data_IF_062389465142
#
_entry.id   IF_062389465142
#
_cell.length_a   1.000
_cell.length_b   1.000
_cell.length_c   1.000
_cell.angle_alpha   90.00
_cell.angle_beta   90.00
_cell.angle_gamma   90.00
#
_symmetry.space_group_name_H-M   'P 1'
#
loop_
_entity.id
_entity.type
_entity.pdbx_description
1 polymer ?
#
# COMPACT_ATOMS: atom_id res chain seq x y z
N UNK A 1 5.91 -6.86 11.40
CA UNK A 1 4.33 -6.77 11.63
C UNK A 1 3.81 -6.86 11.17
N UNK A 2 3.10 -5.58 10.10
CA UNK A 2 2.30 -5.69 8.89
C UNK A 2 2.06 -6.15 7.18
N UNK A 3 3.53 -7.00 7.64
CA UNK A 3 3.15 -8.16 6.41
C UNK A 3 4.25 -9.58 6.66
N UNK A 4 3.75 -9.28 8.02
CA UNK A 4 4.02 -10.99 8.73
C UNK A 4 2.94 -11.54 7.90
N UNK A 5 3.65 -13.04 7.79
CA UNK A 5 2.91 -14.09 7.39
C UNK A 5 2.36 -14.72 8.71
N UNK A 6 3.24 -14.91 9.90
CA UNK A 6 2.66 -15.23 10.86
C UNK A 6 1.45 -14.72 11.49
N UNK A 7 1.59 -13.57 11.71
CA UNK A 7 0.06 -12.48 12.05
C UNK A 7 -0.81 -12.39 10.64
N UNK A 8 -0.71 -12.35 9.75
CA UNK A 8 -1.74 -12.38 8.34
C UNK A 8 -1.63 -12.78 7.43
N UNK A 9 -0.75 -14.05 7.83
CA UNK A 9 -0.98 -15.74 6.77
C UNK A 9 -0.65 -15.64 5.76
N UNK A 10 -0.87 -16.77 4.59
CA UNK A 10 0.00 -16.68 3.49
C UNK A 10 -0.01 -15.52 2.34
N UNK A 11 -0.84 -14.68 2.32
CA UNK A 11 -1.01 -13.78 1.60
C UNK A 11 -0.77 -12.76 2.18
N UNK A 12 0.23 -12.63 3.10
CA UNK A 12 0.28 -11.35 4.07
C UNK A 12 1.33 -10.13 3.16
N UNK A 13 1.37 -10.31 2.22
CA UNK A 13 1.80 -9.67 1.33
C UNK A 13 1.43 -9.43 0.04
N UNK A 14 0.06 -10.15 -0.14
CA UNK A 14 -0.92 -9.60 -1.56
C UNK A 14 -1.64 -8.37 -1.34
N UNK A 15 -2.16 -7.44 -1.89
CA UNK A 15 -3.12 -6.29 -1.59
C UNK A 15 -3.84 -6.50 -1.83
N UNK A 16 -5.10 -7.01 -0.68
CA UNK A 16 -6.29 -8.15 -0.72
C UNK A 16 -7.04 -6.53 -0.10
N UNK A 17 -8.34 -5.72 -0.66
CA UNK A 17 -8.80 -4.97 0.50
C UNK A 17 -10.07 -5.93 0.83
N UNK A 18 -10.27 -6.78 0.22
CA UNK A 18 -11.38 -7.79 1.01
C UNK A 18 -11.11 -8.52 1.92
N UNK A 19 -9.75 -8.84 2.39
CA UNK A 19 -9.54 -8.86 3.71
C UNK A 19 -10.40 -8.07 4.96
N UNK A 20 -10.73 -7.28 4.96
CA UNK A 20 -11.34 -6.22 5.91
C UNK A 20 -12.91 -6.19 6.04
N UNK A 21 -12.91 -7.31 4.94
CA UNK A 21 -14.83 -7.62 4.88
C UNK A 21 -15.29 -9.35 5.08
N UNK A 22 -14.01 -10.05 4.93
CA UNK A 22 -13.98 -11.52 5.09
C UNK A 22 -14.20 -12.01 6.56
N UNK A 23 -13.60 -13.01 6.25
CA UNK A 23 -13.34 -14.16 7.95
C UNK A 23 -11.85 -14.27 8.16
N UNK A 24 -10.77 -13.07 7.48
CA UNK A 24 -9.47 -12.95 7.51
C UNK A 24 -9.59 -11.98 8.81
N UNK A 25 -10.66 -11.09 8.67
CA UNK A 25 -10.57 -9.42 9.48
C UNK A 25 -10.89 -10.09 10.80
N UNK A 26 -12.04 -11.43 11.15
CA UNK A 26 -12.28 -11.54 12.39
C UNK A 26 -10.73 -12.70 12.88
N UNK A 27 -10.43 -13.75 12.37
CA UNK A 27 -9.30 -14.46 12.14
C UNK A 27 -8.50 -13.56 12.62
N UNK A 28 -7.79 -12.54 12.36
CA UNK A 28 -5.91 -11.81 12.26
C UNK A 28 -6.34 -10.63 13.41
N UNK A 29 -7.19 -9.52 12.85
CA UNK A 29 -7.40 -8.80 13.03
C UNK A 29 -8.28 -8.38 14.40
N UNK A 30 -9.35 -8.63 14.38
CA UNK A 30 -9.88 -8.65 15.97
C UNK A 30 -9.54 -8.80 16.89
N UNK A 31 -9.25 -10.50 16.57
CA UNK A 31 -8.45 -11.28 17.61
C UNK A 31 -7.04 -10.44 18.26
N UNK A 32 -6.35 -9.54 17.29
CA UNK A 32 -5.65 -8.90 17.82
C UNK A 32 -5.14 -7.82 16.96
N UNK A 33 -5.77 -6.66 17.60
CA UNK A 33 -5.74 -5.58 16.65
C UNK A 33 -4.28 -4.63 16.41
N UNK A 34 -3.17 -4.89 17.70
CA UNK A 34 -2.12 -4.18 17.61
C UNK A 34 -1.29 -4.86 16.44
N UNK A 35 -1.47 -6.12 15.53
CA UNK A 35 -0.89 -6.47 14.41
C UNK A 35 -1.33 -5.77 13.24
N UNK A 36 -2.20 -4.36 13.68
CA UNK A 36 -2.14 -3.22 12.82
C UNK A 36 -2.05 -1.68 12.81
N UNK A 37 -0.74 -1.27 13.00
CA UNK A 37 -0.74 0.15 13.99
C UNK A 37 0.02 1.37 13.34
N UNK A 38 -1.22 1.27 11.36
CA UNK A 38 -0.24 2.54 10.83
C UNK A 38 -0.28 3.90 11.91
N UNK A 39 -1.07 4.28 12.76
CA UNK A 39 -0.96 5.57 13.34
C UNK A 39 -0.10 5.01 14.33
N UNK A 40 0.39 4.04 14.89
CA UNK A 40 0.70 3.51 16.74
C UNK A 40 -0.39 2.95 17.17
N UNK A 41 -0.23 3.39 18.52
CA UNK A 41 -1.37 2.75 19.28
C UNK A 41 -0.95 3.67 20.88
N UNK A 42 -2.07 3.84 21.55
CA UNK A 42 -1.53 4.23 23.22
C UNK A 42 -1.72 5.66 23.17
N UNK A 43 -1.01 6.08 24.05
CA UNK A 43 -0.88 7.69 24.59
C UNK A 43 -0.20 8.52 23.62
N UNK A 44 0.77 7.44 22.73
CA UNK A 44 1.28 8.01 21.33
C UNK A 44 0.98 8.08 19.82
N UNK A 45 -0.31 7.69 19.87
CA UNK A 45 -1.37 7.48 18.81
C UNK A 45 -1.18 9.09 17.71
N UNK A 46 -1.23 8.74 17.01
CA UNK A 46 -1.14 10.02 16.12
C UNK A 46 -2.91 11.22 16.66
N UNK A 47 -2.10 12.06 16.68
CA UNK A 47 -3.66 13.06 16.65
C UNK A 47 -4.27 13.40 15.56
N UNK A 48 -3.35 13.18 14.47
CA UNK A 48 -4.26 13.62 13.04
C UNK A 48 -4.85 12.13 12.46
N UNK A 49 -4.89 11.15 12.82
CA UNK A 49 -5.75 9.44 12.51
C UNK A 49 -7.18 9.98 11.96
N UNK A 50 -7.94 10.58 12.59
CA UNK A 50 -9.25 10.78 12.20
C UNK A 50 -9.59 11.79 11.10
N UNK A 51 -8.60 12.95 11.13
CA UNK A 51 -8.42 13.66 9.95
C UNK A 51 -7.80 13.07 8.55
N UNK A 52 -6.84 11.99 8.94
CA UNK A 52 -5.86 11.68 7.93
C UNK A 52 -6.95 10.50 7.20
N UNK A 53 -7.96 9.80 7.51
CA UNK A 53 -9.33 9.11 7.68
C UNK A 53 -10.21 9.79 6.83
N UNK A 54 -10.00 11.47 7.43
CA UNK A 54 -11.29 11.84 6.30
C UNK A 54 -11.31 12.60 5.21
N UNK A 55 -9.54 13.02 5.09
CA UNK A 55 -8.91 13.63 4.06
C UNK A 55 -8.96 12.86 2.87
N UNK A 56 -8.58 11.46 3.37
CA UNK A 56 -8.21 10.11 2.23
C UNK A 56 -9.36 9.88 1.78
N UNK A 57 -10.47 9.62 2.24
CA UNK A 57 -11.79 9.34 1.77
C UNK A 57 -12.24 10.18 1.36
N UNK A 58 -12.40 11.41 1.56
CA UNK A 58 -12.77 12.68 0.58
C UNK A 58 -12.07 12.87 -0.57
N UNK A 59 -10.87 12.92 -0.62
CA UNK A 59 -10.05 12.73 -1.88
C UNK A 59 -10.18 11.47 -2.86
N UNK A 60 -9.96 10.36 -2.12
CA UNK A 60 -10.63 9.22 -3.21
C UNK A 60 -11.71 9.22 -3.65
N UNK A 61 -13.26 9.57 -3.13
CA UNK A 61 -14.13 9.40 -3.23
C UNK A 61 -14.38 10.59 -5.21
N UNK A 62 -13.88 11.92 -4.46
CA UNK A 62 -13.83 13.04 -5.31
C UNK A 62 -13.27 12.57 -6.54
N UNK A 63 -12.18 12.21 -6.35
CA UNK A 63 -11.24 11.61 -7.42
C UNK A 63 -11.83 10.66 -8.39
N UNK A 64 -12.17 9.42 -7.90
CA UNK A 64 -13.44 8.52 -8.68
C UNK A 64 -14.57 8.92 -9.16
N UNK A 65 -15.08 10.04 -8.80
CA UNK A 65 -16.14 10.68 -9.48
C UNK A 65 -15.97 11.77 -10.29
N UNK A 66 -14.39 12.09 -10.66
CA UNK A 66 -14.02 13.10 -11.60
C UNK A 66 -13.64 12.63 -12.60
N UNK A 67 -12.85 11.47 -12.17
CA UNK A 67 -12.30 10.23 -13.54
C UNK A 67 -12.13 9.12 -13.40
N UNK A 68 -13.01 8.94 -14.65
CA UNK A 68 -13.96 7.36 -14.68
C UNK A 68 -12.59 6.18 -15.40
N UNK A 69 -11.24 6.87 -15.62
CA UNK A 69 -10.41 5.83 -16.17
C UNK A 69 -8.92 6.71 -15.57
N UNK A 70 -8.24 5.44 -14.57
CA UNK A 70 -6.87 5.72 -14.10
C UNK A 70 -5.67 4.99 -14.66
N UNK A 71 -4.65 5.02 -15.28
CA UNK A 71 -3.52 4.23 -15.29
C UNK A 71 -2.45 4.44 -15.29
N UNK A 72 -1.58 3.35 -14.94
CA UNK A 72 -0.40 3.75 -14.98
C UNK A 72 0.04 4.36 -15.74
N UNK A 73 1.31 5.62 -16.10
CA UNK A 73 2.25 5.82 -17.11
C UNK A 73 3.07 5.47 -16.99
N UNK A 74 4.55 4.75 -17.07
CA UNK A 74 5.77 4.27 -16.64
C UNK A 74 6.49 5.39 -18.32
N UNK A 75 5.69 5.77 -19.03
CA UNK A 75 6.43 6.32 -19.56
C UNK A 75 6.72 7.97 -19.48
N UNK A 76 5.85 8.30 -18.22
CA UNK A 76 6.51 9.74 -17.98
C UNK A 76 7.18 9.78 -16.48
N UNK A 77 8.12 8.25 -16.31
CA UNK A 77 9.15 8.20 -15.28
C UNK A 77 10.15 8.48 -15.96
N UNK A 78 11.39 9.36 -15.01
CA UNK A 78 12.93 9.33 -15.48
C UNK A 78 13.32 8.05 -15.37
N UNK A 79 14.39 8.58 -16.47
CA UNK A 79 15.37 7.46 -16.77
C UNK A 79 16.15 6.74 -15.56
N UNK A 80 16.10 5.50 -15.09
CA UNK A 80 17.01 5.08 -14.22
C UNK A 80 15.73 4.80 -12.56
N UNK A 81 14.63 5.31 -12.99
CA UNK A 81 13.37 5.51 -11.87
C UNK A 81 12.36 4.37 -12.14
N UNK A 82 12.34 3.46 -12.57
CA UNK A 82 11.61 2.35 -12.92
C UNK A 82 12.06 0.87 -12.24
N UNK A 83 11.27 0.42 -11.47
CA UNK A 83 11.79 -1.08 -11.10
C UNK A 83 12.88 -1.88 -11.93
N UNK A 84 14.17 -2.05 -11.32
CA UNK A 84 14.99 -2.50 -11.93
C UNK A 84 14.74 -3.91 -12.55
N UNK A 85 15.58 -4.50 -13.59
CA UNK A 85 14.85 -5.58 -14.85
C UNK A 85 15.24 -7.01 -13.27
N UNK A 86 16.23 -7.16 -12.93
CA UNK A 86 16.35 -8.16 -11.82
C UNK A 86 15.13 -8.14 -10.65
N UNK A 87 14.29 -7.59 -10.65
CA UNK A 87 13.25 -7.39 -9.14
C UNK A 87 12.64 -8.42 -9.82
N UNK A 88 12.28 -8.68 -11.29
CA UNK A 88 11.50 -10.10 -11.77
C UNK A 88 11.81 -11.20 -11.47
N UNK A 89 13.04 -11.59 -11.49
CA UNK A 89 13.58 -12.78 -10.97
C UNK A 89 14.01 -13.28 -9.73
N UNK A 90 13.64 -11.83 -8.45
CA UNK A 90 13.83 -12.07 -7.07
C UNK A 90 12.43 -13.34 -6.80
N UNK A 91 13.25 -14.29 -6.06
CA UNK A 91 12.11 -15.52 -5.59
C UNK A 91 12.55 -15.20 -3.57
N UNK A 92 12.68 -14.35 -3.15
CA UNK A 92 12.85 -14.10 -1.48
C UNK A 92 11.49 -14.11 -1.11
N UNK A 93 11.50 -15.08 -0.78
CA UNK A 93 9.93 -15.35 0.32
C UNK A 93 9.52 -13.66 0.85
N UNK A 94 8.25 -13.14 0.89
CA UNK A 94 8.23 -12.35 1.77
C UNK A 94 8.19 -10.87 0.51
N UNK A 95 8.96 -11.34 -0.47
CA UNK A 95 9.22 -9.54 -1.50
C UNK A 95 7.89 -9.33 -2.33
N UNK A 96 7.32 -8.37 -2.96
CA UNK A 96 6.40 -8.05 -3.62
C UNK A 96 7.16 -7.38 -5.03
N UNK A 97 8.39 -7.52 -5.43
CA UNK A 97 9.53 -7.21 -6.48
C UNK A 97 9.04 -7.43 -7.59
N UNK A 98 8.78 -8.89 -7.89
CA UNK A 98 8.51 -9.23 -9.16
C UNK A 98 6.98 -8.91 -9.87
N UNK A 99 6.33 -8.47 -9.57
CA UNK A 99 5.12 -7.75 -9.48
C UNK A 99 4.73 -6.41 -8.96
N UNK A 100 5.81 -5.52 -8.61
CA UNK A 100 6.00 -4.17 -8.84
C UNK A 100 6.44 -3.58 -10.24
N UNK A 101 5.31 -2.71 -10.26
CA UNK A 101 5.43 -1.75 -11.57
C UNK A 101 6.12 -0.53 -11.33
N UNK A 102 6.09 0.21 -10.22
CA UNK A 102 6.85 1.31 -9.37
C UNK A 102 7.70 1.08 -8.73
N UNK A 103 8.52 1.55 -8.55
CA UNK A 103 9.94 1.56 -7.00
C UNK A 103 9.47 2.34 -6.29
N UNK A 104 8.90 1.65 -4.57
CA UNK A 104 8.59 2.40 -3.92
C UNK A 104 10.37 2.32 -3.16
N UNK A 105 10.24 3.46 -2.40
CA UNK A 105 11.35 3.57 -1.80
C UNK A 105 10.90 4.45 -0.24
N UNK A 106 11.84 4.19 0.58
CA UNK A 106 10.97 4.67 2.18
C UNK A 106 12.80 5.16 2.93
N UNK A 107 12.26 6.65 3.40
CA UNK A 107 13.58 7.14 4.40
C UNK A 107 12.70 7.32 5.76
N UNK A 108 12.25 8.91 5.15
CA UNK A 108 11.32 9.21 6.36
C UNK A 108 9.86 8.49 6.21
N UNK A 109 9.28 8.69 4.65
CA UNK A 109 8.02 8.33 4.48
C UNK A 109 7.90 7.46 2.98
N UNK A 110 7.40 6.94 2.96
CA UNK A 110 6.95 6.07 1.35
C UNK A 110 7.02 6.53 0.11
N UNK A 111 7.58 6.35 -0.75
CA UNK A 111 7.35 7.23 -1.77
C UNK A 111 7.89 6.50 -3.13
N UNK A 112 7.30 7.03 -4.42
CA UNK A 112 7.75 6.37 -5.90
C UNK A 112 8.30 7.14 -6.22
N UNK A 113 10.00 6.17 -6.27
CA UNK A 113 11.22 7.06 -7.37
C UNK A 113 11.13 7.28 -8.60
N UNK A 114 11.57 8.86 -8.48
CA UNK A 114 10.65 9.20 -9.99
C UNK A 114 9.39 9.77 -10.13
N UNK A 115 8.42 9.39 -8.94
CA UNK A 115 7.14 9.83 -9.17
C UNK A 115 6.43 8.82 -9.65
N UNK A 116 4.78 8.93 -8.87
CA UNK A 116 3.70 7.92 -9.52
C UNK A 116 2.93 8.84 -10.73
N UNK A 117 3.23 8.19 -11.85
CA UNK A 117 2.62 9.07 -13.04
C UNK A 117 1.67 8.20 -13.66
N UNK A 118 0.25 8.84 -13.87
CA UNK A 118 -0.61 8.25 -14.37
C UNK A 118 -1.67 9.11 -15.22
N UNK A 119 -2.14 8.64 -16.35
CA UNK A 119 -3.02 8.97 -17.20
C UNK A 119 -4.30 8.55 -16.53
N UNK A 120 -5.33 10.09 -16.66
CA UNK A 120 -6.32 10.35 -16.37
C UNK A 120 -7.59 10.84 -17.34
N UNK A 121 -8.68 10.03 -17.07
CA UNK A 121 -9.59 10.20 -18.13
C UNK A 121 -11.12 10.69 -18.19
#
# INVERSE_FOLDING_TARGET
MHRSVELWGPDAIQFDPDRWLDERNKKYYLENPFIFLPFLAGPRICLGQQFAYNEISFFLIRFLQQFQHVELAPEGHPEGTLPPVEWKDDVNVGTRKPIEKIWPKSHVTMYCKGGLWVRVK
#
